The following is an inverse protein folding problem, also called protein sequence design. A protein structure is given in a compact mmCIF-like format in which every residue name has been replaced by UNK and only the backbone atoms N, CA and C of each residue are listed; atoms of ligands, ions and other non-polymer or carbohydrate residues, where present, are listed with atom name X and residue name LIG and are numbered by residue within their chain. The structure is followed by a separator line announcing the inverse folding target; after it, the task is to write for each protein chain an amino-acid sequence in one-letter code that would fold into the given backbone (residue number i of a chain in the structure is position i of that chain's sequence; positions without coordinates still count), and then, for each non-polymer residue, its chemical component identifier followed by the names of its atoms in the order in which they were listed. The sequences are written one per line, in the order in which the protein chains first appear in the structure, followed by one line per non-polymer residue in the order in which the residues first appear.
data_IF_524118657369
#
_entry.id   IF_524118657369
#
_cell.length_a   1.000
_cell.length_b   1.000
_cell.length_c   1.000
_cell.angle_alpha   90.00
_cell.angle_beta   90.00
_cell.angle_gamma   90.00
#
_symmetry.space_group_name_H-M   'P 1'
#
loop_
_entity.id
_entity.type
_entity.pdbx_description
1 polymer ?
#
# COMPACT_ATOMS: atom_id res chain seq x y z
N UNK A 1 -55.49 -9.97 55.68
CA UNK A 1 -55.50 -9.63 54.59
C UNK A 1 -53.52 -10.35 54.06
N UNK A 2 -53.15 -11.43 54.01
CA UNK A 2 -53.92 -12.46 52.83
C UNK A 2 -53.91 -11.47 51.58
N UNK A 3 -52.94 -12.54 50.49
CA UNK A 3 -53.02 -13.62 50.04
C UNK A 3 -51.40 -13.78 49.01
N UNK A 4 -50.61 -14.66 49.59
CA UNK A 4 -50.67 -16.35 48.22
C UNK A 4 -51.14 -16.23 47.00
N UNK A 5 -50.26 -16.79 46.07
CA UNK A 5 -49.23 -17.71 46.07
C UNK A 5 -48.72 -17.71 44.52
N UNK A 6 -47.85 -18.98 43.58
CA UNK A 6 -46.63 -19.62 44.41
C UNK A 6 -45.67 -20.13 43.48
N UNK A 7 -44.78 -20.84 44.06
CA UNK A 7 -43.57 -21.75 43.39
C UNK A 7 -43.76 -22.13 41.96
N UNK A 8 -42.73 -22.01 40.73
CA UNK A 8 -41.49 -23.27 40.71
C UNK A 8 -40.50 -22.92 40.09
N UNK A 9 -39.47 -22.91 40.05
CA UNK A 9 -38.46 -23.92 40.58
C UNK A 9 -38.00 -24.79 39.65
N UNK A 10 -36.48 -24.48 39.10
CA UNK A 10 -35.32 -25.80 38.99
C UNK A 10 -34.44 -24.55 38.54
N UNK A 11 -33.37 -25.42 39.29
CA UNK A 11 -31.78 -24.92 39.50
C UNK A 11 -31.03 -26.33 39.25
N UNK A 12 -29.81 -25.48 38.71
CA UNK A 12 -28.34 -26.43 39.20
C UNK A 12 -27.12 -25.94 38.11
N UNK A 13 -26.01 -25.16 39.17
CA UNK A 13 -25.06 -24.94 38.67
C UNK A 13 -24.17 -26.02 38.61
N UNK A 14 -23.11 -26.53 37.63
CA UNK A 14 -22.08 -27.35 37.94
C UNK A 14 -20.99 -26.74 36.98
N UNK A 15 -19.66 -26.92 38.75
CA UNK A 15 -18.62 -26.48 38.18
C UNK A 15 -17.64 -27.44 37.13
N UNK A 16 -17.10 -27.16 35.69
CA UNK A 16 -16.47 -27.40 35.16
C UNK A 16 -14.96 -27.68 36.36
N UNK A 17 -14.52 -28.95 36.50
CA UNK A 17 -14.00 -29.76 37.35
C UNK A 17 -12.57 -29.83 36.88
N UNK A 18 -11.36 -28.80 37.21
CA UNK A 18 -10.17 -29.38 36.21
C UNK A 18 -9.11 -30.12 36.81
N UNK A 19 -8.80 -30.89 36.37
CA UNK A 19 -7.95 -32.52 37.54
C UNK A 19 -6.92 -33.18 36.12
N UNK A 20 -5.86 -33.10 36.83
CA UNK A 20 -4.44 -33.15 36.03
C UNK A 20 -4.42 -34.95 36.43
N UNK A 21 -4.02 -35.18 35.25
CA UNK A 21 -3.30 -37.04 34.87
C UNK A 21 -4.52 -37.73 34.20
N UNK A 22 -4.24 -37.75 33.05
CA UNK A 22 -4.09 -38.94 32.44
C UNK A 22 -3.67 -39.04 30.79
N UNK A 23 -2.51 -40.02 30.23
CA UNK A 23 -2.39 -40.22 28.60
C UNK A 23 -3.72 -40.29 28.19
N UNK A 24 -3.73 -39.99 27.47
CA UNK A 24 -4.54 -40.35 26.04
C UNK A 24 -4.14 -40.53 24.66
N UNK A 25 -4.04 -41.62 24.09
CA UNK A 25 -3.66 -42.00 22.47
C UNK A 25 -4.09 -41.35 21.70
N UNK A 26 -3.49 -40.63 20.57
CA UNK A 26 -4.11 -39.97 19.87
C UNK A 26 -4.99 -41.01 18.75
N UNK A 27 -6.44 -41.58 19.02
CA UNK A 27 -7.20 -42.17 18.13
C UNK A 27 -7.82 -41.26 17.05
N UNK A 28 -7.76 -41.87 15.89
CA UNK A 28 -7.93 -41.50 13.96
C UNK A 28 -9.02 -40.76 14.47
N UNK A 29 -9.85 -39.82 14.74
CA UNK A 29 -10.94 -38.86 14.81
C UNK A 29 -10.43 -37.62 14.75
N UNK A 30 -9.03 -37.34 15.55
CA UNK A 30 -8.70 -36.42 15.63
C UNK A 30 -8.27 -35.61 14.24
N UNK A 31 -8.59 -36.41 12.70
CA UNK A 31 -8.32 -35.68 11.61
C UNK A 31 -9.77 -35.69 11.02
N UNK A 32 -10.55 -35.34 11.36
CA UNK A 32 -12.29 -34.88 10.53
C UNK A 32 -12.80 -34.13 10.82
N UNK A 33 -11.88 -32.62 11.17
CA UNK A 33 -12.52 -31.50 11.42
C UNK A 33 -12.23 -30.35 10.32
N UNK A 34 -11.73 -30.57 9.45
CA UNK A 34 -10.91 -29.42 8.11
C UNK A 34 -11.76 -28.72 7.65
N UNK A 35 -13.11 -27.92 8.37
CA UNK A 35 -13.25 -26.30 8.11
C UNK A 35 -12.47 -25.93 8.16
N UNK A 36 -12.23 -25.81 6.68
CA UNK A 36 -10.64 -24.32 6.40
C UNK A 36 -11.33 -23.51 7.33
N UNK A 37 -11.10 -22.64 8.01
CA UNK A 37 -11.33 -21.38 8.83
C UNK A 37 -12.01 -20.64 8.45
N UNK A 38 -13.02 -20.42 8.07
CA UNK A 38 -13.71 -19.10 7.51
C UNK A 38 -13.87 -17.78 8.66
N UNK A 39 -13.17 -17.17 8.49
CA UNK A 39 -12.97 -16.50 9.68
C UNK A 39 -13.13 -15.53 9.25
N UNK A 40 -14.66 -15.34 8.87
CA UNK A 40 -15.54 -14.20 9.04
C UNK A 40 -15.95 -13.12 7.52
N UNK A 41 -16.16 -13.68 6.28
CA UNK A 41 -16.30 -12.65 5.34
C UNK A 41 -17.73 -12.50 5.69
N UNK A 42 -18.51 -12.79 6.91
CA UNK A 42 -19.57 -12.21 7.47
C UNK A 42 -19.09 -10.71 8.33
N UNK A 43 -17.97 -10.37 8.89
CA UNK A 43 -17.27 -9.04 9.44
C UNK A 43 -17.16 -8.08 8.23
N UNK A 44 -17.30 -8.92 7.04
CA UNK A 44 -17.52 -7.38 5.61
C UNK A 44 -18.75 -6.54 6.03
N UNK A 45 -19.42 -6.16 6.69
CA UNK A 45 -20.83 -5.43 6.90
C UNK A 45 -20.84 -4.44 6.13
N UNK A 46 -21.65 -4.10 5.38
CA UNK A 46 -21.64 -2.98 4.14
C UNK A 46 -20.85 -2.29 3.14
N UNK A 47 -21.25 -3.63 2.18
CA UNK A 47 -20.56 -3.07 0.74
C UNK A 47 -18.84 -2.89 0.92
N UNK A 48 -18.06 -4.05 0.37
CA UNK A 48 -16.37 -3.78 0.44
C UNK A 48 -16.33 -2.94 -1.20
N UNK A 49 -16.31 -1.51 -1.09
CA UNK A 49 -16.34 -0.60 -1.97
C UNK A 49 -15.24 -0.38 -2.43
N UNK A 50 -13.81 -1.02 -1.51
CA UNK A 50 -12.33 -1.13 -2.49
C UNK A 50 -12.33 -2.83 -3.28
N UNK A 51 -12.19 -2.91 -4.20
CA UNK A 51 -11.80 -3.99 -5.28
C UNK A 51 -10.20 -4.25 -5.15
N UNK A 52 -10.24 -5.74 -4.87
CA UNK A 52 -8.33 -6.37 -5.23
C UNK A 52 -8.20 -7.09 -5.78
N UNK A 53 -7.84 -6.88 -6.52
CA UNK A 53 -7.33 -7.46 -8.11
C UNK A 53 -5.83 -8.34 -7.92
N UNK A 54 -5.93 -9.51 -8.10
CA UNK A 54 -4.48 -10.35 -8.09
C UNK A 54 -3.88 -10.25 -9.34
N UNK A 55 -2.84 -10.31 -9.89
CA UNK A 55 -1.91 -10.62 -10.78
C UNK A 55 -0.92 -11.45 -10.87
N UNK A 56 0.36 -11.96 -11.32
CA UNK A 56 0.98 -12.26 -11.16
C UNK A 56 1.72 -13.51 -12.40
N UNK A 57 2.76 -13.89 -12.22
CA UNK A 57 3.14 -14.96 -13.59
C UNK A 57 2.46 -15.88 -14.11
N UNK A 58 2.03 -16.70 -13.02
CA UNK A 58 0.90 -17.75 -12.85
C UNK A 58 -0.71 -17.45 -13.26
N UNK A 59 -1.20 -16.19 -13.58
CA UNK A 59 -2.12 -15.85 -14.01
C UNK A 59 -2.26 -15.02 -14.99
N UNK A 60 -1.98 -16.31 -16.24
CA UNK A 60 -1.49 -16.76 -17.54
C UNK A 60 -3.33 -16.30 -18.18
N UNK A 61 -4.64 -15.77 -18.21
CA UNK A 61 -5.83 -15.44 -18.82
C UNK A 61 -5.76 -13.87 -18.61
N UNK A 62 -6.17 -13.23 -19.68
CA UNK A 62 -6.34 -12.05 -19.77
C UNK A 62 -7.94 -11.45 -19.12
N UNK A 63 -7.35 -12.01 -18.01
CA UNK A 63 -9.08 -10.79 -17.28
C UNK A 63 -8.33 -9.79 -16.41
N UNK A 64 -9.26 -8.77 -16.06
CA UNK A 64 -9.22 -7.87 -15.20
C UNK A 64 -8.58 -8.01 -13.97
N UNK A 65 -8.10 -9.27 -13.53
CA UNK A 65 -7.32 -9.66 -12.13
C UNK A 65 -8.41 -10.67 -11.40
N UNK A 66 -8.02 -11.16 -10.72
CA UNK A 66 -9.08 -11.76 -9.63
C UNK A 66 -9.43 -11.09 -7.93
N UNK A 67 -10.62 -11.11 -8.07
CA UNK A 67 -10.61 -10.17 -6.96
C UNK A 67 -10.38 -11.22 -5.37
N UNK A 68 -9.54 -10.57 -4.52
CA UNK A 68 -9.61 -11.53 -3.75
C UNK A 68 -10.69 -11.69 -2.58
N UNK A 69 -11.37 -10.86 -2.43
CA UNK A 69 -12.80 -11.20 -1.10
C UNK A 69 -14.40 -11.34 -2.56
N UNK A 70 -13.99 -11.84 -3.83
CA UNK A 70 -14.89 -12.78 -4.50
C UNK A 70 -15.57 -14.53 -4.17
N UNK A 71 -16.13 -14.43 -3.55
CA UNK A 71 -16.51 -16.03 -3.25
C UNK A 71 -16.30 -17.21 -4.79
N UNK A 72 -16.55 -16.98 -5.40
CA UNK A 72 -16.30 -17.03 -6.71
C UNK A 72 -15.00 -17.36 -7.12
N UNK A 73 -14.28 -15.97 -7.23
CA UNK A 73 -12.76 -16.34 -7.44
C UNK A 73 -12.00 -16.65 -6.11
N UNK A 74 -12.45 -16.91 -5.10
CA UNK A 74 -11.73 -17.18 -4.20
C UNK A 74 -11.03 -18.01 -3.97
N UNK A 75 -11.07 -19.16 -4.41
CA UNK A 75 -10.25 -20.35 -4.85
C UNK A 75 -9.32 -20.44 -6.08
N UNK A 76 -9.68 -19.80 -6.71
CA UNK A 76 -8.40 -19.19 -7.53
C UNK A 76 -7.39 -18.36 -7.39
N UNK A 77 -7.98 -17.58 -6.48
CA UNK A 77 -6.97 -16.61 -5.90
C UNK A 77 -6.01 -17.55 -4.59
N UNK A 78 -7.00 -18.35 -4.17
CA UNK A 78 -5.74 -19.00 -3.06
C UNK A 78 -5.20 -20.04 -3.76
N UNK A 79 -5.14 -21.10 -4.64
CA UNK A 79 -4.43 -21.68 -5.45
C UNK A 79 -3.40 -21.03 -6.35
N UNK A 80 -3.60 -19.58 -6.60
CA UNK A 80 -2.36 -19.20 -7.47
C UNK A 80 -1.74 -17.96 -6.86
N UNK A 81 -1.63 -17.59 -5.55
CA UNK A 81 -0.93 -16.91 -4.54
C UNK A 81 0.31 -17.72 -4.24
N UNK A 82 1.20 -16.73 -4.05
CA UNK A 82 2.42 -17.64 -3.17
C UNK A 82 2.87 -16.86 -2.95
N UNK A 83 3.14 -16.89 -1.32
CA UNK A 83 3.70 -16.03 -0.11
C UNK A 83 4.95 -15.74 -0.09
N UNK A 84 5.94 -16.80 -0.75
CA UNK A 84 7.14 -16.66 -0.92
C UNK A 84 7.34 -15.65 -1.55
N UNK A 85 6.57 -15.15 -2.47
CA UNK A 85 6.89 -13.81 -3.54
C UNK A 85 6.49 -13.17 -3.09
N UNK A 86 7.81 -11.77 -3.25
CA UNK A 86 6.93 -10.23 -2.72
C UNK A 86 6.22 -10.12 -3.02
N UNK A 87 4.82 -9.41 -2.42
CA UNK A 87 3.78 -9.01 -3.06
C UNK A 87 3.50 -7.43 -2.73
N UNK A 88 3.28 -7.14 -3.58
CA UNK A 88 3.10 -5.42 -3.62
C UNK A 88 1.41 -5.09 -4.16
N UNK A 89 1.46 -4.27 -3.12
CA UNK A 89 -0.12 -3.44 -3.29
C UNK A 89 -0.25 -1.98 -3.57
N UNK A 90 -0.75 -2.16 -5.18
CA UNK A 90 -0.57 -0.78 -5.82
C UNK A 90 -1.92 -0.19 -5.74
N UNK A 91 -1.57 1.42 -5.34
CA UNK A 91 -2.90 2.34 -4.86
C UNK A 91 -2.82 3.54 -5.58
N UNK A 92 -3.70 3.60 -6.31
CA UNK A 92 -3.93 4.96 -7.39
C UNK A 92 -4.35 6.10 -6.83
N UNK A 93 -5.06 7.41 -7.44
CA UNK A 93 -4.80 9.07 -6.86
C UNK A 93 -6.32 8.80 -7.01
N UNK A 94 -6.82 10.13 -6.75
CA UNK A 94 -7.56 11.05 -7.12
C UNK A 94 -7.95 10.76 -8.45
N UNK A 95 -9.32 11.02 -8.94
CA UNK A 95 -10.00 10.68 -10.27
C UNK A 95 -9.17 9.15 -11.44
N UNK A 96 -8.69 8.77 -10.70
CA UNK A 96 -7.69 7.29 -10.99
C UNK A 96 -8.98 6.36 -10.81
N UNK A 97 -8.87 4.85 -11.52
CA UNK A 97 -9.47 3.77 -10.79
C UNK A 97 -8.29 2.58 -11.46
N UNK A 98 -8.77 1.44 -11.52
CA UNK A 98 -8.26 0.02 -11.68
C UNK A 98 -7.14 0.58 -13.16
N UNK A 99 -8.07 0.92 -14.08
CA UNK A 99 -7.07 0.85 -15.42
C UNK A 99 -6.18 2.56 -15.30
N UNK A 100 -6.02 3.36 -14.48
CA UNK A 100 -5.00 4.14 -14.58
C UNK A 100 -3.78 3.66 -14.95
N UNK A 101 -2.79 4.96 -15.66
CA UNK A 101 -1.54 4.36 -15.79
C UNK A 101 -0.43 4.17 -14.96
N UNK A 102 -0.66 4.52 -13.72
CA UNK A 102 0.13 4.00 -12.30
C UNK A 102 0.02 2.49 -11.86
N UNK A 103 -1.76 1.66 -12.15
CA UNK A 103 -1.81 0.70 -12.32
C UNK A 103 -1.07 0.13 -13.37
N UNK A 104 -1.37 0.53 -14.70
CA UNK A 104 -0.93 -0.39 -16.15
C UNK A 104 0.55 -0.71 -15.54
N UNK A 105 1.26 0.47 -15.87
CA UNK A 105 2.82 0.73 -15.70
C UNK A 105 3.58 -0.08 -15.03
N UNK A 106 3.01 -0.19 -13.48
CA UNK A 106 4.09 -0.63 -12.62
C UNK A 106 3.85 -2.29 -12.12
N UNK A 107 2.05 -2.67 -12.91
CA UNK A 107 1.86 -4.08 -13.03
C UNK A 107 2.87 -4.47 -14.20
N UNK A 108 2.26 -3.67 -15.74
CA UNK A 108 3.67 -4.33 -16.76
C UNK A 108 4.99 -4.92 -16.84
N UNK A 109 5.71 -3.51 -15.97
CA UNK A 109 7.01 -3.80 -15.59
C UNK A 109 7.67 -4.71 -14.82
N UNK A 110 6.58 -4.81 -13.50
CA UNK A 110 6.96 -5.92 -12.49
C UNK A 110 6.34 -7.20 -13.01
N UNK A 111 5.57 -7.84 -13.80
CA UNK A 111 5.51 -8.86 -14.16
C UNK A 111 6.38 -9.26 -15.54
N UNK A 112 6.67 -8.01 -16.09
CA UNK A 112 7.56 -8.93 -17.64
C UNK A 112 8.75 -9.01 -17.15
N UNK A 113 9.65 -8.38 -16.04
CA UNK A 113 10.79 -8.69 -15.19
C UNK A 113 10.82 -9.79 -14.12
N UNK A 114 9.95 -9.56 -13.62
CA UNK A 114 9.72 -10.07 -11.99
C UNK A 114 8.97 -11.42 -11.42
N UNK A 115 9.22 -11.99 -10.69
CA UNK A 115 8.05 -12.75 -10.58
C UNK A 115 7.35 -12.39 -8.96
N UNK A 116 6.50 -11.33 -8.75
CA UNK A 116 5.95 -10.78 -7.60
C UNK A 116 4.52 -11.18 -7.75
N UNK A 117 3.94 -11.27 -6.53
CA UNK A 117 2.78 -11.14 -6.10
C UNK A 117 2.17 -9.04 -6.73
N UNK A 118 1.19 -9.30 -7.35
CA UNK A 118 0.77 -7.50 -7.73
C UNK A 118 -1.11 -7.67 -7.53
N UNK A 119 -1.06 -6.31 -6.41
CA UNK A 119 -2.25 -6.79 -5.87
C UNK A 119 -2.60 -4.52 -6.31
N UNK A 120 -3.63 -5.01 -7.28
CA UNK A 120 -3.87 -3.29 -7.40
C UNK A 120 -5.42 -3.59 -6.24
N UNK A 121 -5.60 -2.40 -5.72
CA UNK A 121 -6.49 -1.39 -4.79
C UNK A 121 -7.39 -0.07 -5.62
N UNK A 122 -8.30 -0.88 -6.35
CA UNK A 122 -9.25 0.06 -7.03
C UNK A 122 -10.26 0.45 -6.22
N UNK A 123 -10.06 1.54 -5.74
CA UNK A 123 -11.13 2.34 -4.72
C UNK A 123 -11.77 2.94 -5.91
N UNK A 124 -12.48 2.91 -7.03
CA UNK A 124 -13.01 3.81 -7.42
C UNK A 124 -14.79 3.68 -7.02
N UNK A 125 -15.08 2.57 -6.34
CA UNK A 125 -16.28 2.22 -5.82
C UNK A 125 -16.22 3.51 -4.42
N UNK A 126 -15.12 3.11 -3.58
CA UNK A 126 -14.89 4.33 -2.75
C UNK A 126 -15.28 5.22 -2.46
N UNK A 127 -15.20 6.22 -4.41
CA UNK A 127 -15.27 7.32 -4.05
C UNK A 127 -13.86 8.09 -4.58
N UNK A 128 -12.81 7.64 -5.32
CA UNK A 128 -11.59 8.34 -6.01
C UNK A 128 -12.09 9.27 -6.98
N UNK A 129 -13.81 8.76 -8.17
CA UNK A 129 -14.02 9.18 -9.03
C UNK A 129 -14.92 10.63 -8.65
N UNK A 130 -15.30 10.53 -7.14
CA UNK A 130 -15.80 12.13 -6.85
C UNK A 130 -15.20 12.99 -6.91
N UNK A 131 -16.08 14.40 -7.88
CA UNK A 131 -14.73 15.34 -8.24
C UNK A 131 -14.86 16.12 -7.22
N UNK A 132 -15.84 16.10 -6.13
CA UNK A 132 -15.32 17.01 -4.81
C UNK A 132 -14.13 16.24 -4.38
N UNK A 133 -12.62 16.90 -4.28
CA UNK A 133 -11.54 16.73 -3.34
C UNK A 133 -11.70 16.44 -2.12
N UNK A 134 -12.44 17.05 -1.36
CA UNK A 134 -12.18 17.21 0.25
C UNK A 134 -13.41 15.82 0.15
N UNK A 135 -14.17 14.99 -0.16
CA UNK A 135 -14.65 14.09 -0.57
C UNK A 135 -14.41 13.10 -0.29
N UNK A 136 -13.32 13.24 -1.89
CA UNK A 136 -12.48 11.74 -2.26
C UNK A 136 -11.45 11.62 -0.70
N UNK A 137 -10.75 12.73 0.06
CA UNK A 137 -10.09 12.80 1.09
C UNK A 137 -10.61 12.71 2.06
N UNK A 138 -11.67 12.83 2.06
CA UNK A 138 -12.27 11.99 3.75
C UNK A 138 -12.49 10.21 3.62
N UNK A 139 -12.67 9.95 2.69
CA UNK A 139 -12.20 7.80 2.14
C UNK A 139 -10.96 7.32 2.55
N UNK A 140 -10.19 8.24 2.41
CA UNK A 140 -8.46 7.22 3.17
C UNK A 140 -8.69 6.90 4.16
N UNK A 141 -9.35 6.96 5.17
CA UNK A 141 -8.79 6.40 6.34
C UNK A 141 -10.02 5.24 6.71
N UNK A 142 -10.75 5.37 5.33
CA UNK A 142 -11.74 4.05 5.38
C UNK A 142 -11.50 2.83 4.10
N UNK A 143 -10.73 3.48 3.26
CA UNK A 143 -10.11 2.35 2.10
C UNK A 143 -8.77 1.91 2.97
N UNK A 144 -7.85 2.80 3.68
CA UNK A 144 -6.59 1.91 4.26
C UNK A 144 -7.15 1.08 5.12
N UNK A 145 -8.30 1.28 6.05
CA UNK A 145 -9.14 0.05 6.75
C UNK A 145 -8.89 -1.46 5.96
N UNK A 146 -9.81 -0.94 4.84
CA UNK A 146 -9.61 -2.18 3.95
C UNK A 146 -8.49 -2.82 3.24
N UNK A 147 -7.89 -1.87 3.06
CA UNK A 147 -6.33 -2.31 2.79
C UNK A 147 -5.52 -3.28 4.38
N UNK A 148 -5.94 -2.40 5.15
CA UNK A 148 -5.41 -3.62 6.54
C UNK A 148 -6.43 -4.96 6.35
N UNK A 149 -7.43 -4.82 6.25
CA UNK A 149 -8.27 -6.13 6.82
C UNK A 149 -7.93 -7.38 5.23
N UNK A 150 -6.93 -6.80 4.21
CA UNK A 150 -6.51 -7.61 3.42
C UNK A 150 -5.33 -7.71 3.75
N UNK A 151 -4.65 -7.03 3.89
CA UNK A 151 -3.27 -7.01 4.79
C UNK A 151 -2.99 -8.61 5.58
N UNK A 152 -4.49 -8.76 6.51
CA UNK A 152 -4.40 -9.11 8.16
C UNK A 152 -5.05 -10.23 7.88
N UNK A 153 -6.02 -10.12 6.72
CA UNK A 153 -6.68 -11.33 6.07
C UNK A 153 -5.65 -12.51 5.22
N UNK A 154 -4.43 -12.08 4.62
CA UNK A 154 -3.14 -12.74 4.13
C UNK A 154 -2.10 -13.26 5.18
N UNK A 155 -2.24 -12.52 5.68
CA UNK A 155 -1.30 -12.94 6.80
C UNK A 155 -1.91 -14.28 7.62
N UNK A 156 -3.14 -14.36 7.75
CA UNK A 156 -3.79 -15.55 8.63
C UNK A 156 -3.61 -16.96 7.48
N UNK A 157 -4.15 -16.86 6.22
CA UNK A 157 -4.58 -17.64 5.22
C UNK A 157 -3.50 -17.88 4.64
N UNK A 158 -2.59 -17.38 4.29
CA UNK A 158 -1.48 -17.84 3.29
C UNK A 158 0.58 -17.71 4.19
N UNK A 159 0.25 -16.81 5.32
CA UNK A 159 1.20 -16.74 6.01
C UNK A 159 1.74 -15.84 5.78
N UNK A 160 1.75 -14.91 4.64
CA UNK A 160 2.24 -13.87 3.98
C UNK A 160 2.44 -12.42 5.48
N UNK A 161 4.26 -12.49 5.46
CA UNK A 161 5.17 -12.29 6.40
C UNK A 161 4.54 -10.55 5.83
N UNK A 162 4.38 -9.24 6.92
CA UNK A 162 4.11 -8.10 6.46
C UNK A 162 5.34 -7.17 6.23
N UNK A 163 6.38 -8.01 6.37
CA UNK A 163 7.78 -7.47 6.15
C UNK A 163 8.22 -7.68 4.42
N UNK A 164 7.47 -8.86 4.38
CA UNK A 164 7.47 -9.20 1.93
C UNK A 164 6.85 -8.56 1.74
N UNK A 165 5.42 -7.17 2.24
CA UNK A 165 4.87 -6.23 1.52
C UNK A 165 5.30 -5.19 1.14
N UNK A 166 4.99 -4.85 0.43
CA UNK A 166 5.26 -3.76 -0.02
C UNK A 166 4.39 -2.46 -1.10
N UNK A 167 3.81 -1.42 0.01
CA UNK A 167 2.82 -1.09 -0.75
C UNK A 167 3.27 0.37 -1.70
N UNK A 168 2.30 0.63 -2.77
CA UNK A 168 3.10 1.81 -3.63
C UNK A 168 2.31 2.31 -3.93
N UNK A 169 1.59 3.64 -3.27
CA UNK A 169 0.58 4.83 -2.86
C UNK A 169 0.54 6.20 -4.32
N UNK A 170 0.01 6.49 -5.01
CA UNK A 170 0.10 7.74 -5.49
C UNK A 170 -0.63 8.77 -5.14
N UNK A 171 -0.39 10.17 -4.92
CA UNK A 171 -1.83 11.27 -4.45
C UNK A 171 -1.86 10.92 -3.37
N UNK A 172 -3.42 10.85 -3.36
CA UNK A 172 -4.47 10.38 -1.96
C UNK A 172 -4.26 8.50 -1.97
N UNK A 173 -3.63 8.43 -2.69
CA UNK A 173 -3.46 6.72 -2.61
C UNK A 173 -1.81 6.24 -1.91
N UNK A 174 -0.68 7.57 -1.84
CA UNK A 174 -0.19 7.28 -0.78
C UNK A 174 -0.39 7.63 0.59
N UNK A 175 -1.48 8.70 1.01
CA UNK A 175 -1.97 8.28 2.17
C UNK A 175 -2.62 7.13 2.78
N UNK A 176 -3.50 6.36 1.84
CA UNK A 176 -3.72 5.41 2.24
C UNK A 176 -3.24 4.25 2.37
N UNK A 177 -1.89 4.36 1.80
CA UNK A 177 -1.24 3.28 2.13
C UNK A 177 -0.19 3.51 3.24
N UNK A 178 0.07 4.77 3.97
CA UNK A 178 0.79 5.53 5.08
C UNK A 178 -0.27 4.89 5.86
N UNK A 179 -1.21 5.23 6.36
CA UNK A 179 -2.66 4.76 6.60
C UNK A 179 -2.71 4.03 7.15
N UNK A 180 -2.59 2.77 6.32
CA UNK A 180 -2.60 1.20 6.46
C UNK A 180 -1.94 0.64 7.38
N UNK A 181 -0.50 1.21 7.00
CA UNK A 181 0.55 0.19 7.57
C UNK A 181 0.46 0.85 9.56
N UNK A 182 0.06 1.77 9.65
CA UNK A 182 -0.50 1.98 11.15
C UNK A 182 -1.68 1.27 11.54
N UNK A 183 -2.24 0.58 10.76
CA UNK A 183 -3.61 0.03 10.62
C UNK A 183 -3.91 -1.52 11.13
N UNK A 184 -3.01 -2.07 10.44
CA UNK A 184 -2.75 -3.27 10.65
C UNK A 184 -2.47 -4.31 12.03
N UNK A 185 -2.41 -5.45 12.17
CA UNK A 185 -2.55 -6.24 13.34
C UNK A 185 -1.07 -7.47 13.23
N UNK A 186 -1.17 -7.48 12.26
CA UNK A 186 -0.21 -8.30 11.21
C UNK A 186 1.20 -8.35 11.87
N UNK A 187 1.79 -6.86 11.72
CA UNK A 187 2.94 -6.83 11.99
C UNK A 187 3.31 -5.44 11.64
N UNK A 188 4.56 -5.28 10.52
CA UNK A 188 4.66 -3.98 10.17
C UNK A 188 5.29 -4.39 8.64
N UNK A 189 4.57 -3.35 8.16
CA UNK A 189 5.05 -3.27 6.51
C UNK A 189 6.48 -3.40 6.14
N UNK A 190 6.53 -4.23 5.23
CA UNK A 190 7.86 -4.31 4.89
C UNK A 190 8.36 -2.86 4.52
N UNK A 191 7.81 -2.19 3.05
CA UNK A 191 8.07 -1.00 2.52
C UNK A 191 7.04 -0.56 2.04
N UNK A 192 7.10 1.14 2.69
CA UNK A 192 5.84 1.84 1.72
C UNK A 192 6.58 3.40 0.94
N UNK A 193 6.23 2.98 -0.65
CA UNK A 193 6.18 3.99 -1.53
C UNK A 193 4.95 4.99 -1.51
N UNK A 194 5.44 6.49 -1.35
CA UNK A 194 4.51 7.39 -2.06
C UNK A 194 5.06 8.12 -2.84
N UNK A 195 4.58 7.89 -3.94
CA UNK A 195 4.08 8.91 -5.39
C UNK A 195 3.93 10.03 -5.48
N UNK A 196 3.95 11.45 -4.76
CA UNK A 196 4.12 12.35 -4.52
C UNK A 196 2.53 12.85 -3.86
N UNK A 197 3.16 12.44 -2.43
CA UNK A 197 1.84 12.33 -1.47
C UNK A 197 1.02 14.15 -1.99
N UNK A 198 -0.49 13.82 -1.84
CA UNK A 198 -0.85 15.23 -1.87
C UNK A 198 -0.76 15.70 -0.68
N UNK A 199 -0.46 17.18 -0.98
CA UNK A 199 -0.40 18.34 -0.06
C UNK A 199 -2.05 19.02 0.32
N UNK A 200 -2.95 19.23 -0.41
CA UNK A 200 -4.22 19.53 0.34
C UNK A 200 -4.98 18.64 1.09
N UNK A 201 -5.43 19.73 2.25
CA UNK A 201 -6.01 18.79 3.42
C UNK A 201 -5.86 18.39 4.76
N UNK A 202 -4.06 17.39 4.13
CA UNK A 202 -3.16 16.76 5.07
C UNK A 202 -2.57 17.71 5.74
N UNK A 203 -1.89 17.65 7.21
CA UNK A 203 -1.16 18.16 8.10
C UNK A 203 -0.18 17.55 8.45
N UNK A 204 1.04 18.63 8.50
CA UNK A 204 2.27 18.11 8.90
C UNK A 204 2.58 17.54 10.46
N UNK A 205 1.54 17.94 11.48
CA UNK A 205 1.39 17.85 12.33
C UNK A 205 0.50 16.56 12.78
N UNK A 206 0.23 16.29 11.90
CA UNK A 206 -0.67 14.89 11.98
C UNK A 206 -0.69 13.34 11.07
N UNK A 207 1.07 12.85 11.84
CA UNK A 207 1.42 11.71 11.07
C UNK A 207 0.93 10.55 10.83
N UNK A 208 -0.18 10.55 11.76
CA UNK A 208 -1.63 9.40 11.55
C UNK A 208 -2.32 9.74 10.59
N UNK A 209 -2.68 10.77 10.53
CA UNK A 209 -3.98 11.13 9.16
C UNK A 209 -3.24 11.08 7.71
N UNK A 210 -2.10 10.06 7.48
CA UNK A 210 -1.09 10.29 6.21
C UNK A 210 0.41 9.32 6.42
N UNK A 211 0.62 9.09 5.13
CA UNK A 211 2.14 9.08 5.74
C UNK A 211 3.23 9.77 5.82
N UNK A 212 3.79 8.39 6.73
CA UNK A 212 4.65 9.17 7.92
C UNK A 212 5.89 8.19 7.70
N UNK A 213 7.07 8.47 8.09
CA UNK A 213 7.94 7.45 8.21
C UNK A 213 7.68 6.57 9.50
N UNK A 214 6.84 6.24 10.10
CA UNK A 214 5.83 5.30 11.07
C UNK A 214 5.45 4.27 10.51
N UNK A 215 4.84 4.55 8.93
CA UNK A 215 3.96 3.73 7.90
C UNK A 215 4.77 2.36 7.86
N UNK A 216 5.73 1.97 8.09
CA UNK A 216 6.72 1.06 7.33
C UNK A 216 8.23 1.10 8.05
N UNK A 217 8.69 -0.24 7.94
CA UNK A 217 10.32 -0.85 8.37
C UNK A 217 11.26 0.52 7.44
N UNK A 218 10.40 0.44 6.18
CA UNK A 218 10.96 1.60 5.34
C UNK A 218 10.19 2.67 4.78
N UNK A 219 10.15 3.72 4.70
CA UNK A 219 9.38 4.39 3.63
C UNK A 219 10.05 5.29 3.02
N UNK A 220 9.71 5.39 1.46
CA UNK A 220 10.27 6.29 0.74
C UNK A 220 9.45 7.19 0.03
N UNK A 221 9.62 8.25 -0.50
CA UNK A 221 8.87 9.20 -1.16
C UNK A 221 9.59 9.62 -2.16
N UNK A 222 8.95 10.08 -3.49
CA UNK A 222 9.20 10.46 -4.70
C UNK A 222 8.44 12.14 -4.56
N UNK A 223 8.87 12.66 -4.67
CA UNK A 223 7.89 14.29 -4.98
C UNK A 223 8.29 14.63 -6.48
N UNK A 224 7.46 15.48 -6.67
CA UNK A 224 7.50 15.53 -7.98
C UNK A 224 6.57 16.93 -8.44
N UNK A 225 5.34 17.28 -7.57
CA UNK A 225 4.70 18.33 -7.83
C UNK A 225 3.77 19.17 -6.41
N UNK A 226 5.42 19.55 -6.11
CA UNK A 226 5.26 20.25 -4.33
C UNK A 226 5.27 21.72 -4.89
N UNK A 227 4.61 22.54 -3.59
CA UNK A 227 3.94 23.76 -4.32
C UNK A 227 2.57 23.36 -4.85
N UNK A 228 1.93 22.44 -5.68
CA UNK A 228 0.48 22.60 -6.31
C UNK A 228 -0.15 21.44 -6.03
N UNK A 229 0.37 19.93 -6.09
CA UNK A 229 -0.47 18.82 -5.77
C UNK A 229 0.04 18.24 -4.94
N UNK A 230 1.32 18.03 -5.07
CA UNK A 230 2.23 17.69 -4.21
C UNK A 230 2.66 18.18 -2.78
N UNK A 231 3.37 17.49 -2.11
CA UNK A 231 3.95 17.62 -0.69
C UNK A 231 5.69 18.07 -1.07
N UNK A 232 6.51 19.36 0.00
CA UNK A 232 7.65 19.61 -0.22
C UNK A 232 8.36 19.36 1.15
N UNK A 233 7.83 18.38 1.77
CA UNK A 233 8.22 18.54 3.13
C UNK A 233 8.70 16.75 3.16
N UNK A 234 9.66 16.43 4.11
CA UNK A 234 10.17 14.90 4.12
C UNK A 234 8.85 14.22 5.16
N UNK A 235 8.50 13.31 4.21
CA UNK A 235 7.26 12.48 5.36
C UNK A 235 7.73 11.09 5.35
N UNK A 236 8.48 10.63 4.68
CA UNK A 236 9.66 8.99 4.47
C UNK A 236 10.55 8.81 5.94
N UNK A 237 11.30 7.50 5.30
CA UNK A 237 12.45 7.71 6.17
C UNK A 237 13.61 8.31 5.15
N UNK A 238 13.66 8.40 3.57
CA UNK A 238 14.52 8.87 2.29
C UNK A 238 13.40 9.37 1.35
N UNK A 239 13.54 10.69 1.43
CA UNK A 239 12.66 12.03 0.42
C UNK A 239 13.16 12.22 -0.41
N UNK A 240 12.72 11.80 -1.93
CA UNK A 240 13.42 12.37 -3.32
C UNK A 240 12.80 13.53 -3.90
N UNK A 241 13.46 14.01 -4.18
CA UNK A 241 13.34 15.64 -4.77
C UNK A 241 13.64 15.63 -6.94
N UNK A 242 13.08 14.46 -7.34
CA UNK A 242 13.69 15.18 -8.65
C UNK A 242 13.82 16.68 -9.40
N UNK A 243 14.18 17.15 -9.97
CA UNK A 243 14.40 18.48 -10.02
C UNK A 243 13.94 19.85 -9.72
N UNK A 244 14.50 19.26 -8.04
CA UNK A 244 13.83 19.88 -6.78
C UNK A 244 12.30 19.54 -6.07
N UNK A 245 11.75 18.49 -6.55
CA UNK A 245 10.71 18.14 -6.37
C UNK A 245 9.07 19.04 -6.39
N UNK A 246 9.57 20.27 -7.25
CA UNK A 246 8.35 21.20 -7.42
C UNK A 246 7.55 20.90 -8.72
N UNK A 247 6.42 21.80 -8.75
CA UNK A 247 5.64 21.31 -10.04
C UNK A 247 5.86 21.65 -11.59
N UNK A 248 7.41 22.07 -11.27
CA UNK A 248 8.05 22.57 -13.00
C UNK A 248 8.45 21.46 -13.35
N UNK A 249 8.34 20.29 -13.81
CA UNK A 249 9.41 19.25 -13.66
C UNK A 249 8.94 19.16 -15.41
N UNK A 250 10.39 18.54 -15.58
CA UNK A 250 10.84 18.53 -16.91
C UNK A 250 10.06 18.33 -17.91
N UNK A 251 9.76 18.93 -19.38
CA UNK A 251 8.60 18.29 -20.03
C UNK A 251 7.10 18.86 -19.34
N UNK A 252 6.78 19.08 -18.61
CA UNK A 252 5.43 19.80 -18.34
C UNK A 252 5.12 21.07 -17.98
N UNK A 253 5.39 21.15 -19.81
CA UNK A 253 5.08 23.08 -20.54
C UNK A 253 4.04 23.75 -19.53
N UNK A 254 2.37 23.64 -20.00
CA UNK A 254 1.59 24.48 -20.12
C UNK A 254 0.37 23.42 -18.42
N UNK A 255 0.92 22.66 -17.45
CA UNK A 255 0.69 22.22 -16.42
C UNK A 255 -0.40 22.84 -15.50
N UNK A 256 -1.38 23.66 -16.02
CA UNK A 256 -1.88 24.39 -15.27
C UNK A 256 -2.51 23.74 -13.89
N UNK A 257 -3.53 22.70 -14.40
CA UNK A 257 -3.68 21.73 -13.45
C UNK A 257 -2.73 20.70 -12.17
N UNK A 258 -1.29 20.91 -12.66
CA UNK A 258 -0.37 20.09 -12.18
C UNK A 258 -0.37 18.59 -12.44
N UNK A 259 -1.30 17.91 -13.32
CA UNK A 259 -1.44 16.64 -13.25
C UNK A 259 -0.55 15.89 -14.00
N UNK A 260 0.53 16.77 -15.05
CA UNK A 260 1.59 16.17 -15.78
C UNK A 260 2.71 15.84 -14.83
N UNK A 261 3.45 16.99 -13.72
CA UNK A 261 3.91 17.32 -12.71
C UNK A 261 3.77 16.22 -11.42
N UNK A 262 2.53 15.95 -11.41
CA UNK A 262 2.11 14.79 -10.27
C UNK A 262 2.25 13.31 -11.05
N UNK A 263 2.17 13.03 -12.08
CA UNK A 263 2.46 12.13 -12.40
C UNK A 263 3.65 11.46 -13.28
N UNK A 264 4.79 12.72 -12.78
CA UNK A 264 6.18 12.05 -13.18
C UNK A 264 6.48 11.23 -12.05
N UNK A 265 5.93 11.37 -10.41
CA UNK A 265 6.65 10.20 -9.61
C UNK A 265 6.20 8.77 -9.82
N UNK A 266 5.35 8.55 -10.49
CA UNK A 266 4.71 7.20 -11.04
C UNK A 266 5.53 6.48 -12.09
N UNK A 267 5.39 8.20 -13.14
CA UNK A 267 6.55 7.29 -13.99
C UNK A 267 8.15 7.11 -14.43
N UNK A 268 8.90 8.04 -13.09
CA UNK A 268 10.06 7.55 -12.92
C UNK A 268 10.19 6.71 -11.83
N UNK A 269 9.20 6.52 -11.00
CA UNK A 269 8.77 4.78 -10.44
C UNK A 269 8.90 3.93 -11.46
N UNK A 270 7.74 3.75 -12.49
CA UNK A 270 7.92 2.81 -13.22
C UNK A 270 9.28 2.26 -14.13
N UNK A 271 9.54 3.41 -14.81
CA UNK A 271 10.98 3.60 -15.39
C UNK A 271 12.00 2.56 -14.33
N UNK A 272 12.06 3.33 -13.54
CA UNK A 272 13.50 2.32 -12.45
C UNK A 272 13.29 1.22 -12.04
N UNK A 273 11.50 0.53 -12.67
CA UNK A 273 11.82 -1.36 -12.50
C UNK A 273 12.90 -1.54 -13.53
N UNK A 274 12.66 -1.12 -14.40
CA UNK A 274 13.32 -1.78 -15.75
C UNK A 274 14.82 -1.15 -15.39
N UNK A 275 15.24 -0.49 -14.90
CA UNK A 275 16.28 0.34 -15.38
C UNK A 275 17.02 0.96 -13.42
N UNK A 276 17.53 -0.28 -13.00
CA UNK A 276 18.08 -0.15 -11.32
C UNK A 276 18.81 0.88 -10.61
N UNK A 277 19.61 1.09 -11.85
CA UNK A 277 20.85 2.35 -11.35
C UNK A 277 20.53 3.53 -12.10
N UNK A 278 19.45 3.42 -12.48
CA UNK A 278 19.47 5.08 -13.56
C UNK A 278 19.07 6.17 -12.58
N UNK A 279 18.21 6.61 -11.98
CA UNK A 279 17.69 7.22 -10.80
C UNK A 279 18.69 7.64 -9.78
N UNK A 280 20.31 7.45 -10.18
CA UNK A 280 21.17 8.19 -9.02
C UNK A 280 20.72 9.70 -8.66
N UNK A 281 20.52 9.74 -6.79
CA UNK A 281 20.31 10.41 -6.65
C UNK A 281 21.51 11.08 -5.40
N UNK A 282 21.81 12.48 -5.08
CA UNK A 282 22.85 12.55 -4.44
C UNK A 282 21.50 13.03 -3.22
N UNK A 283 22.31 12.49 -1.59
CA UNK A 283 21.73 13.34 -0.53
C UNK A 283 22.68 14.64 -0.55
N UNK A 284 21.65 15.82 0.05
CA UNK A 284 21.97 16.85 -0.17
C UNK A 284 21.03 17.86 1.00
N UNK A 285 21.46 18.76 1.69
CA UNK A 285 20.34 19.88 2.93
C UNK A 285 19.65 20.80 1.59
N UNK A 286 19.43 20.79 0.54
CA UNK A 286 18.64 21.75 -0.26
C UNK A 286 18.78 21.65 -1.76
N UNK A 287 17.94 21.77 -2.83
CA UNK A 287 18.26 21.85 -3.78
C UNK A 287 19.08 22.65 -4.46
N UNK A 288 19.39 23.80 -3.91
CA UNK A 288 20.53 24.87 -4.16
C UNK A 288 21.46 24.14 -4.31
N UNK A 289 22.24 23.94 -2.99
CA UNK A 289 23.40 23.29 -2.62
C UNK A 289 23.78 22.19 -3.49
N UNK A 290 22.74 21.33 -3.90
CA UNK A 290 22.97 20.32 -5.10
C UNK A 290 22.95 21.21 -6.51
N UNK A 291 22.50 21.77 -7.21
CA UNK A 291 22.53 22.89 -8.07
C UNK A 291 23.70 23.90 -8.03
N UNK A 292 25.02 23.68 -6.87
CA UNK A 292 25.29 24.47 -6.66
C UNK A 292 26.96 23.33 -6.52
N UNK A 293 26.37 22.06 -6.63
CA UNK A 293 27.50 21.04 -6.41
C UNK A 293 28.56 21.06 -5.12
N UNK A 294 27.63 21.13 -3.99
CA UNK A 294 28.43 21.30 -2.80
C UNK A 294 27.83 20.11 -1.82
N UNK A 295 27.23 18.87 -2.59
CA UNK A 295 27.03 17.65 -2.14
C UNK A 295 27.76 16.26 -2.67
N UNK A 296 28.89 16.43 -3.80
CA UNK A 296 29.16 15.80 -4.75
C UNK A 296 30.46 14.52 -3.85
N UNK A 297 30.30 14.78 -2.57
CA UNK A 297 31.72 13.94 -1.94
C UNK A 297 30.48 12.97 -1.14
N UNK A 298 29.54 13.13 -1.52
CA UNK A 298 27.93 11.76 -0.49
C UNK A 298 28.32 10.48 -1.59
N UNK A 299 27.78 9.34 -0.75
CA UNK A 299 27.55 7.96 -1.41
C UNK A 299 26.03 8.21 -2.34
N UNK A 300 25.93 8.37 -3.41
CA UNK A 300 24.80 8.36 -4.32
C UNK A 300 23.85 7.37 -4.45
N UNK A 301 22.79 7.21 -4.14
CA UNK A 301 21.98 6.51 -3.97
C UNK A 301 21.07 5.77 -5.39
N UNK A 302 20.14 5.07 -5.96
CA UNK A 302 18.82 5.07 -6.42
C UNK A 302 17.45 5.37 -5.79
N UNK A 303 17.24 6.39 -6.46
CA UNK A 303 15.40 6.18 -6.20
C UNK A 303 14.67 5.52 -6.99
N UNK A 304 13.42 5.33 -6.22
CA UNK A 304 12.44 4.33 -7.21
C UNK A 304 12.85 2.89 -6.58
N UNK A 305 11.97 1.67 -7.55
CA UNK A 305 11.87 0.54 -7.40
C UNK A 305 12.76 0.08 -6.69
N UNK A 306 14.16 0.38 -6.31
CA UNK A 306 15.68 -0.60 -5.87
C UNK A 306 16.32 0.08 -4.66
N UNK A 307 15.40 1.42 -4.29
CA UNK A 307 15.86 2.75 -3.41
C UNK A 307 16.04 1.52 -1.80
N UNK A 308 17.15 2.05 -1.64
CA UNK A 308 17.74 0.98 -0.21
C UNK A 308 17.19 1.41 0.73
N UNK A 309 16.99 0.19 1.30
CA UNK A 309 16.23 0.62 2.98
C UNK A 309 16.94 1.08 3.84
N UNK A 310 17.82 1.34 3.93
CA UNK A 310 18.91 2.37 4.88
C UNK A 310 19.09 3.78 4.29
N UNK A 311 18.62 3.84 3.64
CA UNK A 311 18.67 5.24 3.20
C UNK A 311 17.88 6.40 4.23
N UNK A 312 18.13 7.41 4.31
CA UNK A 312 17.20 8.53 5.22
C UNK A 312 18.29 9.83 4.95
N UNK A 313 16.83 10.77 4.82
CA UNK A 313 17.10 11.99 4.83
C UNK A 313 16.46 12.27 3.15
N UNK A 314 17.07 13.70 2.90
CA UNK A 314 16.40 14.36 1.51
C UNK A 314 17.62 13.95 0.52
N UNK A 315 17.07 13.46 -0.57
CA UNK A 315 17.82 13.02 -1.66
C UNK A 315 17.26 13.93 -3.21
N UNK A 316 18.55 14.54 -4.01
CA UNK A 316 18.34 14.96 -4.73
C UNK A 316 18.85 14.62 -6.70
N UNK A 317 18.50 14.78 -7.79
CA UNK A 317 18.17 14.18 -8.74
C UNK A 317 17.98 15.34 -10.13
N UNK A 318 18.11 15.05 -11.11
CA UNK A 318 17.75 15.83 -12.23
C UNK A 318 17.40 14.61 -13.12
N UNK A 319 16.42 14.85 -14.26
CA UNK A 319 15.85 13.89 -15.06
C UNK A 319 15.48 14.84 -16.57
N UNK A 320 15.63 13.80 -17.63
CA UNK A 320 15.27 14.54 -19.02
C UNK A 320 14.11 14.77 -18.76
N UNK A 321 13.44 15.65 -20.45
CA UNK A 321 11.91 16.52 -20.31
C UNK A 321 10.63 14.82 -21.14
N UNK A 322 11.61 13.90 -21.22
CA UNK A 322 11.33 12.41 -21.87
C UNK A 322 11.57 11.33 -21.44
N UNK A 323 11.54 9.64 -21.86
CA UNK A 323 11.72 8.93 -21.81
C UNK A 323 13.02 8.19 -22.82
N UNK A 324 14.34 8.01 -21.92
CA UNK A 324 14.08 7.56 -20.71
C UNK A 324 14.80 8.55 -19.61
N UNK A 325 14.01 8.88 -18.67
CA UNK A 325 13.59 10.56 -18.34
C UNK A 325 15.15 10.53 -17.19
N UNK A 326 16.01 9.52 -16.84
CA UNK A 326 17.34 9.42 -16.21
C UNK A 326 17.93 9.67 -17.08
N UNK A 327 19.05 10.88 -16.08
CA UNK A 327 20.47 11.47 -16.94
C UNK A 327 21.38 10.10 -17.21
N UNK A 328 22.16 9.86 -18.12
CA UNK A 328 23.20 9.15 -18.43
C UNK A 328 24.46 9.56 -17.58
#
# INVERSE_FOLDING_TARGET
MEYLSVIILLVLASSINCSPHRKWECGEDCMRSSKRQTIQLEEFGTENVVKFYLYNRNIIDGSDGYSVFDSASFETVFNKFDAKNETKIIIHGWMDNLNSNINVLLKGNYLANYSYNIIIADWSGAGSMNPVYPAARSMVPIVANQVAMLIDSLYVQFHLKPENLHLIGHSLGAHIAGVTGQKIQSGNIGRVTGLDPAGPLFKVDKPEERISNSSALFVDVIHTSGLLLGTTYQMGHADFFPNGGNWMQPGCWVDVNGGCSHARSYLYFAESINYPFGYQSTPCSDWKDYVENKCEDEETITMGAFAPKLARGSYYLKTNSEPPFFEL
#
